data_IF_681552716513
#
_entry.id   IF_681552716513
#
_cell.length_a   1.000
_cell.length_b   1.000
_cell.length_c   1.000
_cell.angle_alpha   90.00
_cell.angle_beta   90.00
_cell.angle_gamma   90.00
#
_symmetry.space_group_name_H-M   'P 1'
#
loop_
_entity.id
_entity.type
_entity.pdbx_description
1 polymer ?
#
# COMPACT_ATOMS: atom_id res chain seq x y z
N UNK A 1 -2.62 6.10 -18.31
CA UNK A 1 -3.61 6.63 -17.83
C UNK A 1 -3.79 5.85 -16.61
N UNK A 2 -3.66 6.73 -15.12
CA UNK A 2 -3.30 6.34 -13.90
C UNK A 2 -5.36 6.09 -13.16
N UNK A 3 -5.33 4.74 -13.49
CA UNK A 3 -6.90 4.82 -12.17
C UNK A 3 -6.40 5.18 -10.69
N UNK A 4 -7.25 5.91 -10.55
CA UNK A 4 -7.16 6.70 -9.24
C UNK A 4 -8.53 5.64 -8.67
N UNK A 5 -8.05 4.20 -7.93
CA UNK A 5 -9.32 3.83 -7.37
C UNK A 5 -9.60 4.15 -5.78
N UNK A 6 -10.69 4.56 -5.83
CA UNK A 6 -11.59 4.90 -4.81
C UNK A 6 -12.14 3.86 -4.13
N UNK A 7 -11.64 3.38 -3.14
CA UNK A 7 -12.02 2.26 -2.47
C UNK A 7 -12.89 3.31 -1.15
N UNK A 8 -13.91 2.31 -1.01
CA UNK A 8 -14.97 2.35 0.15
C UNK A 8 -14.12 2.14 1.37
N UNK A 9 -13.90 3.23 2.38
CA UNK A 9 -13.46 2.66 3.97
C UNK A 9 -12.42 3.07 3.35
N UNK A 10 -11.64 3.50 4.52
CA UNK A 10 -9.76 3.50 4.88
C UNK A 10 -9.99 2.83 5.54
N UNK A 11 -8.83 1.69 5.35
CA UNK A 11 -8.34 0.91 6.58
C UNK A 11 -7.58 1.26 7.14
N UNK A 12 -7.55 0.77 8.54
CA UNK A 12 -7.01 1.52 9.90
C UNK A 12 -5.16 1.71 9.62
N UNK A 13 -4.71 2.60 9.97
CA UNK A 13 -3.10 2.36 9.88
C UNK A 13 -2.40 1.80 10.04
N UNK A 14 -1.58 0.69 9.47
CA UNK A 14 -0.20 -0.22 9.83
C UNK A 14 0.61 0.16 10.45
N UNK A 15 1.31 0.45 11.99
CA UNK A 15 2.21 1.05 12.25
C UNK A 15 3.41 -0.03 12.27
N UNK A 16 3.10 -1.47 12.88
CA UNK A 16 4.09 -2.16 13.32
C UNK A 16 4.52 -3.48 12.21
N UNK A 17 3.20 -4.18 11.71
CA UNK A 17 3.42 -5.36 10.99
C UNK A 17 3.21 -5.17 9.33
N UNK A 18 3.40 -4.15 8.94
CA UNK A 18 2.69 -3.62 7.20
C UNK A 18 4.07 -4.68 6.62
N UNK A 19 4.82 -5.48 6.94
CA UNK A 19 5.54 -6.47 5.89
C UNK A 19 4.83 -7.51 5.79
N UNK A 20 4.12 -8.02 7.42
CA UNK A 20 3.27 -9.25 7.20
C UNK A 20 1.85 -9.08 6.53
N UNK A 21 1.34 -8.24 6.57
CA UNK A 21 0.21 -7.54 6.20
C UNK A 21 0.04 -7.43 4.84
N UNK A 22 1.49 -6.75 4.13
CA UNK A 22 1.50 -6.58 2.87
C UNK A 22 2.12 -8.38 2.31
N UNK A 23 2.53 -9.46 3.25
CA UNK A 23 2.61 -10.63 2.44
C UNK A 23 1.09 -11.32 2.50
N UNK A 24 0.55 -11.04 3.04
CA UNK A 24 -1.07 -11.63 3.20
C UNK A 24 -2.08 -11.03 2.35
N UNK A 25 -1.55 -9.86 2.14
CA UNK A 25 -2.77 -8.95 1.06
C UNK A 25 -3.05 -9.44 0.05
N UNK A 26 -4.28 -9.69 -0.32
CA UNK A 26 -4.70 -10.22 -1.32
C UNK A 26 -5.11 -9.29 -2.74
N UNK A 27 -5.08 -9.91 -4.43
CA UNK A 27 -5.05 -8.56 -5.14
C UNK A 27 -6.59 -8.14 -5.27
N UNK A 28 -6.25 -6.55 -5.09
CA UNK A 28 -7.81 -5.44 -5.37
C UNK A 28 -7.49 -5.45 -3.50
N UNK A 29 -6.77 -5.66 -2.61
CA UNK A 29 -6.82 -5.19 -1.47
C UNK A 29 -5.82 -3.90 -1.60
N UNK A 30 -6.00 -3.32 -0.65
CA UNK A 30 -5.13 -1.70 0.00
C UNK A 30 -4.98 -1.76 1.93
N UNK A 31 -3.27 -1.14 1.88
CA UNK A 31 -2.79 -1.00 3.26
C UNK A 31 -2.40 0.69 3.39
N UNK A 32 -3.15 0.95 4.11
CA UNK A 32 -2.74 2.18 5.02
C UNK A 32 -1.35 2.20 5.90
N UNK A 33 -0.10 3.07 5.15
CA UNK A 33 0.72 3.13 5.88
C UNK A 33 1.20 4.08 6.37
N UNK A 34 1.97 4.49 7.60
CA UNK A 34 2.66 6.08 7.50
C UNK A 34 4.13 6.16 6.81
N UNK A 35 4.15 7.11 6.65
CA UNK A 35 5.32 8.08 5.96
C UNK A 35 6.84 7.86 6.07
N UNK A 36 6.71 7.25 7.83
CA UNK A 36 7.74 7.62 8.33
C UNK A 36 8.31 5.75 7.53
N UNK A 37 7.81 5.24 6.95
CA UNK A 37 8.09 3.81 6.78
C UNK A 37 8.04 3.72 5.19
N UNK A 38 7.51 5.07 4.31
CA UNK A 38 7.77 4.95 2.96
C UNK A 38 9.25 4.34 2.23
N UNK A 39 10.04 4.78 2.52
CA UNK A 39 11.23 4.17 1.95
C UNK A 39 11.66 2.95 2.30
N UNK A 40 11.52 2.27 3.38
CA UNK A 40 11.31 0.71 4.07
C UNK A 40 10.42 0.13 3.38
N UNK A 41 9.11 0.33 2.68
CA UNK A 41 8.32 -0.09 1.80
C UNK A 41 8.37 -0.37 0.46
N UNK A 42 8.97 0.67 0.29
CA UNK A 42 9.52 0.79 -1.52
C UNK A 42 10.33 -0.23 -2.08
N UNK A 43 11.42 -0.27 -0.73
CA UNK A 43 12.73 -0.79 -0.97
C UNK A 43 12.18 -2.25 -0.74
N UNK A 44 11.56 -2.90 -0.17
CA UNK A 44 10.32 -4.22 0.24
C UNK A 44 9.88 -4.50 -1.01
N UNK A 45 9.24 -3.55 -1.53
CA UNK A 45 8.61 -3.87 -2.85
C UNK A 45 9.37 -4.32 -4.26
N UNK A 46 9.81 -2.94 -4.49
CA UNK A 46 11.26 -3.58 -5.18
C UNK A 46 12.12 -4.39 -5.46
N UNK A 47 12.80 -5.30 -3.98
CA UNK A 47 13.73 -6.34 -3.63
C UNK A 47 12.62 -7.85 -3.82
N UNK A 48 11.91 -7.88 -2.94
CA UNK A 48 11.01 -9.06 -2.53
C UNK A 48 9.93 -9.20 -3.48
N UNK A 49 9.06 -8.33 -3.26
CA UNK A 49 7.63 -8.68 -3.72
C UNK A 49 7.66 -8.89 -5.96
N UNK A 50 8.59 -7.66 -6.08
CA UNK A 50 8.83 -8.27 -7.63
C UNK A 50 9.64 -8.81 -7.51
N UNK A 51 10.87 -9.88 -6.96
CA UNK A 51 11.92 -10.74 -7.19
C UNK A 51 11.77 -12.16 -6.68
N UNK A 52 10.58 -12.31 -5.78
CA UNK A 52 10.36 -13.50 -5.21
C UNK A 52 9.08 -14.04 -4.95
N UNK A 53 8.81 -15.00 -5.90
CA UNK A 53 7.64 -15.90 -5.42
C UNK A 53 6.40 -15.86 -5.21
N UNK A 54 5.25 -14.59 -5.05
CA UNK A 54 4.47 -14.45 -5.27
C UNK A 54 3.64 -14.11 -6.42
N UNK A 55 4.27 -13.77 -7.25
CA UNK A 55 3.67 -12.90 -8.35
C UNK A 55 2.88 -11.58 -7.89
N UNK A 56 2.85 -11.19 -6.95
CA UNK A 56 2.11 -10.45 -6.13
C UNK A 56 2.78 -8.23 -6.73
N UNK A 57 1.94 -7.62 -7.45
CA UNK A 57 2.66 -6.16 -7.61
C UNK A 57 2.16 -5.41 -6.77
N UNK A 58 2.89 -4.52 -5.86
CA UNK A 58 2.26 -3.49 -5.35
C UNK A 58 2.91 -2.38 -5.53
N UNK A 59 1.36 -1.60 -5.51
CA UNK A 59 1.63 0.23 -6.44
C UNK A 59 1.39 1.20 -5.06
N UNK A 60 2.45 2.03 -4.52
CA UNK A 60 2.48 2.93 -3.94
C UNK A 60 2.02 4.03 -3.59
N UNK A 61 0.93 4.80 -3.54
CA UNK A 61 0.60 6.41 -3.59
C UNK A 61 0.20 6.80 -2.59
N UNK A 62 -0.19 8.39 -2.67
CA UNK A 62 -0.65 9.65 -1.82
C UNK A 62 -2.60 8.10 -1.11
N UNK A 63 -2.24 8.52 -0.17
CA UNK A 63 -3.46 7.97 0.85
C UNK A 63 -4.25 9.41 0.49
N UNK A 64 -5.19 9.26 0.08
CA UNK A 64 -6.64 9.52 -0.28
C UNK A 64 -7.85 9.43 0.23
N UNK A 65 -8.58 10.48 1.20
CA UNK A 65 -10.03 9.70 1.82
C UNK A 65 -11.14 10.09 0.67
N UNK A 66 -12.40 9.49 1.53
CA UNK A 66 -13.15 9.13 0.83
C UNK A 66 -13.80 10.76 -0.28
N UNK A 67 -13.24 11.68 0.87
CA UNK A 67 -13.60 13.50 -0.02
C UNK A 67 -12.24 13.32 -1.05
N UNK A 68 -11.59 12.66 -1.20
CA UNK A 68 -10.67 13.55 -2.21
C UNK A 68 -9.49 13.75 -1.71
N UNK A 69 -9.14 14.11 -0.66
CA UNK A 69 -8.26 14.80 0.63
C UNK A 69 -7.57 14.12 1.05
N UNK A 70 -6.11 14.25 0.86
CA UNK A 70 -4.86 13.66 1.50
C UNK A 70 -4.81 13.50 2.84
N UNK A 71 -4.14 12.11 2.87
CA UNK A 71 -4.00 11.79 4.61
C UNK A 71 -2.62 11.86 4.81
N UNK A 72 -2.48 13.46 5.35
CA UNK A 72 -0.80 13.91 5.83
C UNK A 72 -0.54 12.98 6.68
N UNK A 73 0.65 12.72 6.70
CA UNK A 73 1.68 11.87 7.10
C UNK A 73 1.55 10.08 6.90
N UNK A 74 0.32 9.64 5.85
CA UNK A 74 0.36 8.32 5.38
C UNK A 74 0.60 8.46 3.68
N UNK A 75 0.95 7.08 3.82
CA UNK A 75 0.42 6.61 1.94
C UNK A 75 0.18 5.62 1.58
N UNK A 76 -0.51 5.21 0.74
CA UNK A 76 -1.39 3.75 0.52
C UNK A 76 -0.40 2.70 -0.23
N UNK A 77 -0.67 1.59 -0.26
CA UNK A 77 0.03 0.55 -0.95
C UNK A 77 -1.39 -0.57 -1.53
N UNK A 78 -1.22 -0.62 -2.78
CA UNK A 78 -2.29 -1.45 -3.63
C UNK A 78 -1.42 -2.84 -3.96
N UNK A 79 -2.33 -4.19 -4.05
CA UNK A 79 -1.80 -4.85 -4.43
C UNK A 79 -2.82 -5.70 -5.61
N UNK A 80 -2.24 -5.07 -6.99
CA UNK A 80 -1.88 -5.44 -8.17
C UNK A 80 -2.96 -6.84 -8.67
N UNK A 81 -1.80 -7.51 -8.70
CA UNK A 81 -1.31 -9.09 -8.56
C UNK A 81 -1.70 -10.08 -7.59
#
# INVERSE_FOLDING_TARGET
MSTIQIEKGIPAPIKHNWKAELGVMEAGESALIDNEFANSVKAAISQHFHKEANGKEFQTGKAIDDLGNEIKGKFRVWCHK
#
